data_IF_550294976476
#
_entry.id   IF_550294976476
#
_cell.length_a   1.000
_cell.length_b   1.000
_cell.length_c   1.000
_cell.angle_alpha   90.00
_cell.angle_beta   90.00
_cell.angle_gamma   90.00
#
_symmetry.space_group_name_H-M   'P 1'
#
loop_
_entity.id
_entity.type
_entity.pdbx_description
1 polymer ?
#
# COMPACT_ATOMS: atom_id res chain seq x y z
N UNK A 1 -19.20 4.00 -28.47
CA UNK A 1 -18.03 5.13 -27.90
C UNK A 1 -17.31 3.79 -26.77
N UNK A 2 -16.04 3.71 -26.80
CA UNK A 2 -14.87 2.87 -25.93
C UNK A 2 -15.32 3.56 -24.59
N UNK A 3 -15.74 2.66 -23.78
CA UNK A 3 -15.96 3.19 -22.27
C UNK A 3 -14.78 2.53 -21.51
N UNK A 4 -13.40 2.67 -22.31
CA UNK A 4 -12.34 2.79 -21.86
C UNK A 4 -11.64 4.05 -21.79
N UNK A 5 -11.65 4.25 -20.38
CA UNK A 5 -10.83 5.76 -20.15
C UNK A 5 -9.77 6.39 -20.46
N UNK A 6 -9.50 6.94 -21.66
CA UNK A 6 -8.01 7.22 -22.08
C UNK A 6 -7.38 8.08 -20.86
N UNK A 7 -6.39 7.23 -19.87
CA UNK A 7 -5.81 7.71 -18.89
C UNK A 7 -4.27 8.36 -19.86
N UNK A 8 -3.94 9.50 -19.72
CA UNK A 8 -2.78 9.37 -19.74
C UNK A 8 -1.99 10.48 -18.71
N UNK A 9 -1.50 10.04 -17.27
CA UNK A 9 -0.61 9.72 -16.59
C UNK A 9 0.28 11.29 -17.34
N UNK A 10 0.17 12.89 -16.85
CA UNK A 10 1.83 13.65 -16.89
C UNK A 10 2.33 13.65 -15.73
N UNK A 11 3.73 13.55 -15.74
CA UNK A 11 4.51 14.14 -14.58
C UNK A 11 4.43 15.75 -14.55
N UNK A 12 4.05 16.20 -13.30
CA UNK A 12 3.99 17.34 -12.68
C UNK A 12 5.28 17.81 -10.96
N UNK A 13 5.99 18.47 -11.22
CA UNK A 13 6.15 18.96 -9.96
C UNK A 13 5.62 19.02 -8.79
N UNK A 14 5.72 18.76 -7.83
CA UNK A 14 5.19 18.91 -6.94
C UNK A 14 5.44 20.42 -5.87
N UNK A 15 5.14 21.14 -4.94
CA UNK A 15 5.16 22.35 -4.24
C UNK A 15 6.72 22.01 -3.56
N UNK A 16 7.08 23.53 -3.28
CA UNK A 16 8.01 22.67 -1.97
C UNK A 16 7.76 23.00 -0.70
N UNK A 17 8.30 21.00 -0.40
CA UNK A 17 8.48 21.38 1.00
C UNK A 17 8.79 21.75 2.08
N UNK A 18 7.94 21.76 3.14
CA UNK A 18 7.82 22.79 4.63
C UNK A 18 8.48 21.64 5.22
N UNK A 19 9.67 21.90 6.00
CA UNK A 19 10.25 21.37 6.51
C UNK A 19 11.59 21.32 6.80
N UNK A 20 12.95 21.16 8.17
CA UNK A 20 14.22 21.51 7.87
C UNK A 20 15.62 20.70 7.95
N UNK A 21 15.02 19.27 8.95
CA UNK A 21 15.56 18.79 9.60
C UNK A 21 15.22 17.14 10.20
N UNK A 22 16.58 16.69 10.36
CA UNK A 22 16.20 15.31 11.03
C UNK A 22 14.95 15.05 11.96
N UNK A 23 14.69 14.40 12.53
CA UNK A 23 13.38 14.00 13.50
C UNK A 23 12.22 14.35 13.40
N UNK A 24 11.40 15.30 12.07
CA UNK A 24 11.13 16.70 11.95
C UNK A 24 10.00 15.73 10.90
N UNK A 25 8.56 16.21 11.09
CA UNK A 25 7.42 15.65 9.97
C UNK A 25 7.86 17.20 9.19
N UNK A 26 8.35 16.68 7.71
CA UNK A 26 8.10 17.44 6.14
C UNK A 26 6.39 17.47 5.99
N UNK A 27 6.34 18.44 5.15
CA UNK A 27 4.80 18.47 4.62
C UNK A 27 4.70 19.14 3.08
N UNK A 28 4.20 18.58 2.01
CA UNK A 28 3.98 19.19 0.68
C UNK A 28 2.11 19.37 0.44
N UNK A 29 2.22 20.55 0.15
CA UNK A 29 0.86 20.45 -0.40
C UNK A 29 0.56 19.68 -1.66
N UNK A 30 -0.26 19.28 -2.08
CA UNK A 30 -0.36 18.28 -3.43
C UNK A 30 -1.82 19.13 -3.68
N UNK A 31 -1.49 19.83 -4.97
CA UNK A 31 -2.78 20.40 -5.76
C UNK A 31 -3.81 19.24 -5.83
N UNK A 32 -5.22 20.28 -5.55
CA UNK A 32 -6.68 19.81 -5.28
C UNK A 32 -6.95 19.63 -6.80
N UNK A 33 -8.11 18.44 -7.41
CA UNK A 33 -8.60 18.34 -8.45
C UNK A 33 -8.22 17.40 -9.66
N UNK A 34 -6.69 16.63 -8.62
CA UNK A 34 -6.07 15.70 -9.99
C UNK A 34 -5.94 14.79 -9.42
N UNK A 35 -6.27 13.94 -10.43
CA UNK A 35 -5.70 11.98 -10.09
C UNK A 35 -4.68 11.90 -9.48
N UNK A 36 -4.23 11.22 -8.38
CA UNK A 36 -2.53 10.77 -8.47
C UNK A 36 -2.41 9.34 -8.59
N UNK A 37 -1.63 9.04 -10.07
CA UNK A 37 -0.88 7.63 -10.05
C UNK A 37 0.04 7.31 -8.88
N UNK A 38 1.03 8.10 -8.63
CA UNK A 38 2.79 7.66 -8.28
C UNK A 38 2.66 9.22 -7.71
N UNK A 39 3.73 9.24 -6.77
CA UNK A 39 4.03 10.06 -6.12
C UNK A 39 5.60 9.62 -5.87
N UNK A 40 6.76 10.50 -6.05
CA UNK A 40 7.95 10.37 -6.41
C UNK A 40 8.86 11.37 -5.17
N UNK A 41 9.57 10.79 -4.64
CA UNK A 41 10.34 11.51 -3.42
C UNK A 41 11.72 11.69 -4.16
N UNK A 42 12.20 12.58 -4.48
CA UNK A 42 13.59 12.48 -4.25
C UNK A 42 14.35 13.37 -3.12
N UNK A 43 15.81 12.83 -2.62
CA UNK A 43 16.29 13.38 -2.10
C UNK A 43 17.78 12.87 -1.74
N UNK A 44 18.47 13.17 -1.11
CA UNK A 44 19.79 13.26 -1.29
C UNK A 44 20.21 11.69 0.61
N UNK A 45 19.26 11.52 0.72
CA UNK A 45 19.63 10.44 1.80
C UNK A 45 20.55 8.93 0.85
N UNK A 46 20.87 8.55 2.02
CA UNK A 46 21.88 7.34 1.57
C UNK A 46 20.76 5.81 2.37
N UNK A 47 20.33 6.18 3.21
CA UNK A 47 19.66 5.19 4.40
C UNK A 47 17.69 5.14 3.84
N UNK A 48 17.51 3.99 3.93
CA UNK A 48 16.10 3.63 3.42
C UNK A 48 15.49 4.56 4.65
N UNK A 49 15.44 3.73 5.63
CA UNK A 49 15.15 3.83 6.87
C UNK A 49 14.78 5.12 7.92
N UNK A 50 15.72 6.09 7.01
CA UNK A 50 15.86 7.52 7.67
C UNK A 50 14.39 8.68 7.05
N UNK A 51 13.24 7.68 5.73
CA UNK A 51 12.45 8.37 6.08
C UNK A 51 11.62 7.24 7.02
N UNK A 52 10.95 7.56 7.90
CA UNK A 52 10.59 6.56 8.95
C UNK A 52 8.83 6.25 7.85
N UNK A 53 7.91 6.95 7.54
CA UNK A 53 6.43 6.79 7.25
C UNK A 53 6.25 7.93 5.99
N UNK A 54 5.37 8.09 5.31
CA UNK A 54 4.92 8.93 3.87
C UNK A 54 3.20 8.50 4.27
N UNK A 55 2.77 9.30 4.52
CA UNK A 55 1.35 9.67 4.97
C UNK A 55 0.69 10.43 3.82
N UNK A 56 -0.48 10.35 3.12
CA UNK A 56 -0.99 11.06 2.00
C UNK A 56 -2.84 11.43 2.81
N UNK A 57 -2.62 12.55 3.36
CA UNK A 57 -4.37 12.88 3.87
C UNK A 57 -4.79 13.82 2.98
N UNK A 58 -6.19 13.43 3.28
CA UNK A 58 -7.59 14.57 2.61
C UNK A 58 -7.70 14.96 3.79
N UNK A 59 -8.24 16.23 4.10
CA UNK A 59 -8.65 16.83 5.09
C UNK A 59 -8.50 16.60 6.37
N UNK A 60 -7.07 16.44 7.06
CA UNK A 60 -6.49 15.42 7.98
C UNK A 60 -6.74 14.19 8.39
N UNK A 61 -7.27 13.80 7.40
CA UNK A 61 -7.53 12.31 7.71
C UNK A 61 -6.47 11.16 6.92
N UNK A 62 -5.97 10.61 7.14
CA UNK A 62 -5.10 9.48 6.32
C UNK A 62 -5.73 8.96 5.46
N UNK A 63 -5.51 9.23 4.57
CA UNK A 63 -5.89 7.75 3.61
C UNK A 63 -5.01 6.15 3.17
N UNK A 64 -3.11 6.70 2.74
CA UNK A 64 -2.95 6.46 2.44
C UNK A 64 -1.38 6.45 3.54
N UNK A 65 -1.17 5.39 4.38
CA UNK A 65 0.14 4.98 4.99
C UNK A 65 1.15 4.51 5.42
N UNK A 66 2.19 4.58 4.55
CA UNK A 66 3.63 3.47 4.37
C UNK A 66 4.68 3.80 4.96
N UNK A 67 5.68 3.31 5.76
CA UNK A 67 7.06 2.90 5.69
C UNK A 67 7.53 2.90 5.24
N UNK A 68 9.11 3.64 4.73
CA UNK A 68 9.57 3.96 3.53
C UNK A 68 10.54 2.27 3.66
N UNK A 69 10.73 1.92 4.45
CA UNK A 69 11.18 0.46 4.49
C UNK A 69 10.15 -0.58 4.07
N UNK A 70 8.44 -0.10 3.99
CA UNK A 70 7.71 -1.49 3.05
C UNK A 70 7.61 -1.21 1.75
N UNK A 71 7.83 -0.18 1.51
CA UNK A 71 7.76 0.74 -0.18
C UNK A 71 9.05 -0.28 -0.24
N UNK A 72 10.67 0.09 0.00
CA UNK A 72 11.56 -0.90 -0.34
C UNK A 72 11.74 -2.68 -0.49
N UNK A 73 10.76 -2.87 0.69
CA UNK A 73 10.64 -4.43 0.66
C UNK A 73 9.50 -5.17 -0.77
N UNK A 74 8.36 -3.85 -1.02
CA UNK A 74 7.56 -4.39 -2.06
C UNK A 74 8.55 -4.32 -3.38
N UNK A 75 9.71 -2.74 -3.45
CA UNK A 75 9.70 -2.42 -5.00
C UNK A 75 11.30 -3.48 -5.02
N UNK A 76 11.79 -4.23 -3.82
CA UNK A 76 12.55 -5.17 -4.61
C UNK A 76 11.45 -6.89 -4.77
N UNK A 77 10.50 -6.89 -3.63
CA UNK A 77 9.33 -7.96 -4.05
C UNK A 77 9.15 -8.32 -5.52
N UNK A 78 9.04 -6.98 -5.97
CA UNK A 78 8.17 -6.88 -7.53
C UNK A 78 9.48 -6.50 -8.60
N UNK A 79 10.39 -6.61 -7.93
CA UNK A 79 11.71 -6.62 -9.06
C UNK A 79 11.82 -5.07 -9.69
N UNK A 80 10.97 -3.64 -8.82
CA UNK A 80 10.76 -2.42 -9.18
C UNK A 80 12.26 -1.63 -9.32
N UNK A 81 12.47 -0.84 -10.39
CA UNK A 81 13.49 -0.30 -10.55
C UNK A 81 13.76 0.69 -9.41
N UNK A 82 14.63 0.58 -8.26
CA UNK A 82 15.18 1.53 -7.26
C UNK A 82 16.51 2.19 -7.65
N UNK A 83 16.45 3.38 -7.36
CA UNK A 83 17.83 4.48 -7.42
C UNK A 83 17.79 5.21 -6.26
N UNK A 84 19.35 5.42 -5.04
CA UNK A 84 19.16 5.46 -4.05
C UNK A 84 19.04 6.89 -3.81
N UNK A 85 18.19 7.54 -3.03
CA UNK A 85 17.58 8.58 -2.97
C UNK A 85 15.96 8.58 -3.52
N UNK A 86 16.00 7.60 -4.33
CA UNK A 86 14.31 8.21 -4.81
C UNK A 86 13.43 7.29 -4.12
N UNK A 87 12.07 7.44 -3.99
CA UNK A 87 11.49 6.81 -3.27
C UNK A 87 9.90 6.68 -3.93
N UNK A 88 9.55 5.62 -4.23
CA UNK A 88 7.81 6.03 -5.47
C UNK A 88 7.08 5.35 -4.32
N UNK A 89 5.66 6.06 -4.47
CA UNK A 89 4.51 5.85 -3.78
C UNK A 89 3.36 5.69 -4.87
N UNK A 90 3.22 4.24 -5.37
CA UNK A 90 2.72 3.99 -6.20
C UNK A 90 1.08 4.19 -5.70
N UNK A 91 0.64 4.96 -6.33
CA UNK A 91 -0.99 4.65 -5.94
C UNK A 91 -1.79 4.10 -7.25
N UNK A 92 -1.98 4.26 -8.35
CA UNK A 92 -2.29 3.22 -9.41
C UNK A 92 -1.27 1.88 -9.07
N UNK A 93 -1.68 0.70 -9.68
CA UNK A 93 -0.90 -0.12 -9.77
C UNK A 93 -0.77 -0.55 -11.20
N UNK A 94 0.21 -0.08 -12.09
CA UNK A 94 0.39 -0.55 -13.61
C UNK A 94 1.06 -2.10 -13.84
N UNK A 95 1.56 -2.95 -13.24
CA UNK A 95 1.43 -3.87 -13.22
C UNK A 95 0.20 -4.84 -13.57
N UNK A 96 -1.09 -4.97 -12.63
CA UNK A 96 -2.15 -5.25 -13.12
C UNK A 96 -2.45 -5.37 -14.83
N UNK A 97 -3.29 -6.62 -15.18
CA UNK A 97 -3.68 -6.47 -16.47
C UNK A 97 -4.67 -5.80 -16.94
N UNK A 98 -5.89 -5.46 -16.26
CA UNK A 98 -6.27 -4.95 -16.73
C UNK A 98 -6.42 -3.08 -16.12
N UNK A 99 -7.42 -1.88 -17.32
CA UNK A 99 -7.26 -0.59 -16.89
C UNK A 99 -7.90 -0.68 -15.62
N UNK A 100 -9.12 -1.38 -15.47
CA UNK A 100 -10.18 -1.40 -14.36
C UNK A 100 -9.00 -1.52 -12.96
N UNK A 101 -8.05 -2.74 -13.16
CA UNK A 101 -7.20 -3.10 -11.64
C UNK A 101 -6.09 -1.96 -12.08
N UNK A 102 -6.09 -1.47 -12.56
CA UNK A 102 -4.54 -0.58 -12.92
C UNK A 102 -4.94 0.60 -11.88
N UNK A 103 -6.02 1.47 -12.21
CA UNK A 103 -6.67 2.61 -11.47
C UNK A 103 -7.42 2.30 -10.43
N UNK A 104 -7.34 1.11 -10.49
CA UNK A 104 -8.79 1.07 -8.78
C UNK A 104 -8.40 1.78 -7.40
N UNK A 105 -7.16 1.85 -7.43
CA UNK A 105 -6.14 2.56 -6.46
C UNK A 105 -5.85 3.90 -6.32
N UNK A 106 -5.85 4.59 -7.52
CA UNK A 106 -5.17 5.62 -8.14
C UNK A 106 -5.93 6.81 -6.54
N UNK A 107 -5.28 7.98 -6.40
CA UNK A 107 -6.02 8.74 -5.26
C UNK A 107 -6.62 9.75 -6.14
N UNK A 108 -8.35 9.83 -6.52
CA UNK A 108 -9.08 10.58 -7.18
C UNK A 108 -9.07 12.13 -6.16
N UNK A 109 -8.28 13.54 -6.05
CA UNK A 109 -8.96 14.35 -5.66
C UNK A 109 -10.39 15.47 -6.41
N UNK A 110 -10.72 15.66 -5.59
CA UNK A 110 -11.66 17.34 -5.87
C UNK A 110 -10.88 18.35 -5.90
N UNK A 111 -11.64 19.35 -6.75
CA UNK A 111 -11.54 21.21 -6.26
C UNK A 111 -11.23 21.72 -4.80
N UNK A 112 -12.14 20.74 -3.91
CA UNK A 112 -12.21 21.36 -2.33
C UNK A 112 -11.59 20.86 -1.55
N UNK A 113 -11.09 19.30 -2.03
CA UNK A 113 -9.94 19.12 -1.36
C UNK A 113 -8.56 19.57 -0.63
N UNK A 114 -8.24 19.19 0.39
CA UNK A 114 -6.94 19.71 1.16
C UNK A 114 -6.04 18.50 1.37
N UNK A 115 -5.34 18.40 0.36
CA UNK A 115 -4.53 17.14 0.36
C UNK A 115 -3.12 17.11 1.13
N UNK A 116 -2.71 17.12 1.92
CA UNK A 116 -1.31 17.19 2.11
C UNK A 116 -0.49 15.56 2.60
N UNK A 117 0.68 15.47 1.76
CA UNK A 117 1.34 14.61 1.87
C UNK A 117 2.57 14.63 2.95
N UNK A 118 3.00 13.99 4.15
CA UNK A 118 3.65 13.74 5.04
C UNK A 118 4.41 13.09 5.06
N UNK A 119 5.64 13.45 5.48
CA UNK A 119 7.44 12.73 5.26
C UNK A 119 7.96 12.83 6.48
N UNK A 120 7.12 11.56 7.40
CA UNK A 120 8.08 11.99 8.88
C UNK A 120 9.70 11.04 9.05
N UNK A 121 10.70 12.17 9.00
CA UNK A 121 12.00 11.81 8.95
C UNK A 121 12.55 11.46 10.13
N UNK A 122 13.24 10.25 10.68
CA UNK A 122 13.82 9.73 11.65
C UNK A 122 14.91 10.30 11.84
N UNK A 123 15.79 10.04 12.99
CA UNK A 123 17.44 10.07 13.03
C UNK A 123 18.51 9.85 12.36
N UNK A 124 18.91 10.98 11.87
CA UNK A 124 20.45 10.44 10.69
C UNK A 124 20.72 9.70 11.19
N UNK A 125 21.00 8.65 9.71
CA UNK A 125 21.62 7.67 9.52
C UNK A 125 23.13 7.70 9.43
N UNK A 126 24.22 7.25 9.93
CA UNK A 126 25.88 7.13 9.71
C UNK A 126 25.93 7.74 8.27
N UNK A 127 25.13 6.65 7.23
CA UNK A 127 25.37 6.81 6.15
C UNK A 127 24.74 8.67 5.13
N UNK A 128 24.00 8.76 5.89
CA UNK A 128 23.39 10.37 5.34
C UNK A 128 24.23 11.30 5.50
N UNK A 129 23.56 12.65 4.66
CA UNK A 129 24.24 13.57 4.81
C UNK A 129 23.80 14.76 5.96
N UNK A 130 24.75 15.62 6.42
CA UNK A 130 24.40 16.43 7.15
C UNK A 130 23.19 16.88 7.24
N UNK A 131 22.23 17.68 6.06
CA UNK A 131 21.13 18.06 5.84
C UNK A 131 20.29 17.44 5.12
N UNK A 132 19.05 17.03 5.07
CA UNK A 132 18.61 16.05 4.36
C UNK A 132 17.70 17.15 3.15
N UNK A 133 17.96 16.64 2.10
CA UNK A 133 17.02 17.21 1.07
C UNK A 133 15.78 16.69 0.64
N UNK A 134 14.59 17.23 0.04
CA UNK A 134 13.23 16.43 -0.31
C UNK A 134 13.05 17.19 -1.60
N UNK A 135 12.99 16.78 -2.35
CA UNK A 135 11.77 17.31 -3.66
C UNK A 135 10.55 16.45 -4.06
N UNK A 136 9.75 17.20 -4.54
CA UNK A 136 8.87 15.66 -5.16
C UNK A 136 7.81 16.12 -6.26
N UNK A 137 8.13 14.85 -6.89
CA UNK A 137 7.38 14.83 -8.74
C UNK A 137 6.23 13.65 -8.42
N UNK A 138 4.90 13.91 -8.77
CA UNK A 138 3.79 13.30 -9.18
C UNK A 138 3.37 13.30 -10.67
N UNK A 139 2.69 11.43 -10.92
CA UNK A 139 2.02 11.62 -12.34
C UNK A 139 0.98 11.71 -11.94
N UNK A 140 0.05 12.50 -12.80
CA UNK A 140 -1.28 12.86 -12.21
C UNK A 140 -1.63 12.50 -13.66
N UNK A 141 -3.11 12.63 -13.45
CA UNK A 141 -4.51 12.81 -14.66
C UNK A 141 -5.34 13.99 -14.15
N UNK A 142 -6.33 14.23 -15.33
CA UNK A 142 -7.15 15.33 -14.88
C UNK A 142 -8.48 14.24 -14.43
N UNK A 143 -8.84 14.65 -12.94
CA UNK A 143 -9.94 14.17 -12.26
C UNK A 143 -11.30 13.70 -13.46
N UNK A 144 -11.69 12.73 -13.58
CA UNK A 144 -12.90 12.25 -14.90
C UNK A 144 -13.95 12.85 -13.87
N UNK A 145 -15.36 12.96 -14.81
CA UNK A 145 -16.68 13.28 -14.21
C UNK A 145 -17.17 12.35 -13.45
N UNK A 146 -16.73 10.96 -13.32
CA UNK A 146 -17.25 10.15 -12.19
C UNK A 146 -16.58 10.26 -10.59
N UNK A 147 -15.63 11.50 -10.46
CA UNK A 147 -14.93 11.80 -9.22
C UNK A 147 -14.13 10.35 -8.76
N UNK A 148 -14.66 10.80 -7.12
CA UNK A 148 -14.13 10.04 -5.67
C UNK A 148 -14.96 8.59 -6.15
N UNK A 149 -14.90 7.66 -6.96
CA UNK A 149 -15.65 6.07 -6.94
C UNK A 149 -14.61 5.43 -5.84
N UNK A 150 -13.63 5.48 -6.13
CA UNK A 150 -12.71 4.11 -4.65
C UNK A 150 -11.72 5.25 -4.47
N UNK A 151 -11.06 5.29 -3.40
CA UNK A 151 -10.26 5.40 -2.36
C UNK A 151 -8.97 4.60 -1.99
N UNK A 152 -8.14 4.90 -2.28
CA UNK A 152 -7.04 3.87 -1.65
C UNK A 152 -6.66 3.30 0.04
N UNK A 153 -6.47 2.18 0.23
CA UNK A 153 -6.09 2.39 1.83
C UNK A 153 -5.17 1.37 1.96
N UNK A 154 -4.06 2.06 2.87
CA UNK A 154 -3.04 1.47 3.40
C UNK A 154 -2.42 1.77 4.11
N UNK A 155 -1.98 1.24 5.31
CA UNK A 155 -2.33 1.15 6.80
C UNK A 155 -1.20 -0.21 7.73
N UNK A 156 -1.00 -0.10 8.51
CA UNK A 156 -0.29 -0.83 9.45
C UNK A 156 -1.12 -0.97 10.45
N UNK A 157 -1.68 -2.49 11.04
CA UNK A 157 -2.11 -3.38 12.01
C UNK A 157 -1.03 -4.35 12.87
N UNK A 158 -0.92 -4.43 13.98
CA UNK A 158 -0.36 -5.43 15.04
C UNK A 158 -1.22 -5.74 15.87
N UNK A 159 -0.82 -7.23 16.22
CA UNK A 159 -1.61 -8.50 16.98
C UNK A 159 -0.09 -9.47 17.51
N UNK A 160 -0.90 -9.93 18.44
CA UNK A 160 0.18 -10.58 19.26
C UNK A 160 -0.29 -12.35 19.16
N UNK A 161 0.43 -12.85 18.72
CA UNK A 161 0.99 -14.56 18.92
C UNK A 161 1.11 -14.85 20.61
N UNK A 162 0.30 -15.65 21.25
CA UNK A 162 0.35 -15.62 22.75
C UNK A 162 1.57 -16.73 22.66
N UNK A 163 1.45 -18.03 21.94
CA UNK A 163 2.34 -19.32 21.94
C UNK A 163 2.56 -19.36 20.64
N UNK A 164 3.08 -20.59 20.39
CA UNK A 164 3.50 -21.35 19.05
C UNK A 164 2.21 -21.97 18.85
N UNK A 165 2.02 -22.14 17.52
CA UNK A 165 0.56 -22.70 17.00
C UNK A 165 -0.22 -21.95 16.44
N UNK A 166 -2.11 -22.37 16.67
CA UNK A 166 -2.94 -21.98 15.77
C UNK A 166 -2.82 -20.40 16.40
N UNK A 167 -3.30 -19.49 15.68
CA UNK A 167 -3.60 -18.13 16.47
C UNK A 167 -4.50 -17.28 15.41
N UNK A 168 -5.67 -17.11 16.05
CA UNK A 168 -7.13 -16.39 15.53
C UNK A 168 -6.89 -15.08 15.85
N UNK A 169 -7.13 -14.30 14.54
CA UNK A 169 -7.16 -12.79 14.43
C UNK A 169 -8.55 -12.40 13.64
N UNK A 170 -9.39 -11.72 14.15
CA UNK A 170 -10.22 -11.08 13.39
C UNK A 170 -9.81 -10.01 13.17
N UNK A 171 -10.28 -9.03 11.60
CA UNK A 171 -9.38 -8.33 11.34
C UNK A 171 -10.27 -7.20 11.16
N UNK A 172 -9.61 -6.21 12.12
CA UNK A 172 -10.33 -4.48 12.10
C UNK A 172 -10.37 -4.19 11.25
N UNK A 173 -11.06 -2.99 11.19
CA UNK A 173 -11.66 -2.22 10.49
C UNK A 173 -12.04 -2.47 8.90
N UNK A 174 -12.70 -3.84 9.13
CA UNK A 174 -13.88 -4.52 7.44
C UNK A 174 -14.53 -3.42 7.59
N UNK A 175 -15.40 -3.43 6.03
CA UNK A 175 -16.60 -2.61 5.41
C UNK A 175 -17.46 -3.54 4.61
N UNK A 176 -18.63 -3.87 4.58
CA UNK A 176 -18.98 -4.00 3.12
C UNK A 176 -18.50 -3.80 1.63
N UNK A 177 -18.11 -2.51 1.58
CA UNK A 177 -17.68 -1.79 0.47
C UNK A 177 -15.68 -1.72 0.59
N UNK A 178 -15.17 -2.35 1.89
CA UNK A 178 -13.65 -2.29 1.76
C UNK A 178 -13.14 -3.79 0.74
N UNK A 179 -11.86 -3.90 0.20
CA UNK A 179 -11.63 -4.51 -0.38
C UNK A 179 -9.79 -4.95 -0.03
N UNK A 180 -9.05 -6.19 0.49
CA UNK A 180 -7.94 -6.16 0.25
C UNK A 180 -7.35 -6.64 -0.62
N UNK A 181 -6.57 -6.23 -1.20
CA UNK A 181 -5.27 -6.60 -2.28
C UNK A 181 -4.47 -6.97 -1.66
N UNK A 182 -3.91 -7.01 -1.25
CA UNK A 182 -2.34 -7.37 -0.61
C UNK A 182 -2.22 -7.11 0.87
N UNK A 183 -1.85 -7.64 1.57
CA UNK A 183 -1.47 -8.11 3.02
C UNK A 183 0.33 -8.69 2.80
N UNK A 184 1.15 -7.77 3.73
CA UNK A 184 2.69 -8.20 4.25
C UNK A 184 2.35 -8.67 5.58
N UNK A 185 3.37 -9.73 6.15
CA UNK A 185 3.38 -10.15 7.68
C UNK A 185 4.85 -9.78 7.74
N UNK A 186 5.45 -8.60 8.61
CA UNK A 186 6.90 -8.71 9.04
C UNK A 186 7.38 -9.66 10.09
N UNK A 187 8.53 -10.52 9.96
CA UNK A 187 8.53 -12.31 10.54
C UNK A 187 9.48 -11.60 11.43
N UNK A 188 9.99 -10.38 11.94
CA UNK A 188 11.17 -9.79 12.79
C UNK A 188 10.61 -11.02 14.26
N UNK A 189 9.50 -11.60 14.09
CA UNK A 189 9.43 -11.91 15.67
C UNK A 189 8.64 -13.17 15.06
N UNK A 190 8.44 -13.04 14.73
CA UNK A 190 7.44 -14.68 14.52
C UNK A 190 7.40 -15.55 12.97
N UNK A 191 7.31 -16.50 12.79
CA UNK A 191 7.33 -16.92 11.39
C UNK A 191 5.75 -18.00 11.32
N UNK A 192 5.52 -17.36 10.43
CA UNK A 192 3.82 -17.73 9.95
C UNK A 192 4.13 -19.19 8.51
N UNK A 193 3.74 -20.37 9.06
CA UNK A 193 3.81 -21.40 7.87
C UNK A 193 2.35 -21.78 7.19
N UNK A 194 1.45 -21.41 7.65
CA UNK A 194 0.23 -21.37 7.31
C UNK A 194 -0.57 -19.87 7.52
N UNK A 195 -1.31 -19.92 6.51
CA UNK A 195 -3.09 -18.93 6.72
C UNK A 195 -4.00 -19.30 6.25
N UNK A 196 -5.04 -19.45 7.40
CA UNK A 196 -6.47 -19.87 6.86
C UNK A 196 -7.05 -18.67 6.65
N UNK A 197 -7.54 -18.42 5.74
CA UNK A 197 -8.83 -17.24 5.47
C UNK A 197 -10.17 -18.13 5.85
N UNK A 198 -11.19 -17.00 6.48
CA UNK A 198 -12.27 -17.42 7.55
C UNK A 198 -13.05 -16.40 7.03
N UNK A 199 -14.17 -16.51 6.76
CA UNK A 199 -15.72 -15.87 7.32
C UNK A 199 -16.67 -16.08 8.05
N UNK A 200 -16.94 -15.69 9.09
CA UNK A 200 -17.50 -16.38 10.42
C UNK A 200 -16.78 -17.57 10.50
N UNK A 201 -17.30 -18.29 10.98
CA UNK A 201 -16.96 -19.99 10.99
C UNK A 201 -16.43 -20.71 9.28
N UNK A 202 -17.12 -20.40 9.05
CA UNK A 202 -15.96 -20.84 7.45
C UNK A 202 -14.74 -20.48 6.62
N UNK A 203 -13.81 -21.58 6.75
CA UNK A 203 -12.81 -21.60 5.97
C UNK A 203 -12.85 -21.10 4.70
N UNK A 204 -12.57 -19.91 3.66
CA UNK A 204 -12.63 -19.63 2.64
C UNK A 204 -11.44 -20.20 1.61
N UNK A 205 -10.03 -20.80 2.39
CA UNK A 205 -9.15 -20.42 1.89
C UNK A 205 -8.32 -21.20 2.94
N UNK A 206 -7.16 -22.13 2.49
CA UNK A 206 -6.01 -22.55 3.09
C UNK A 206 -4.77 -22.24 2.79
N UNK A 207 -4.04 -22.53 2.98
CA UNK A 207 -2.81 -21.54 2.07
C UNK A 207 -1.58 -21.68 3.18
N UNK A 208 -0.35 -22.54 2.19
CA UNK A 208 1.22 -22.92 3.08
C UNK A 208 1.73 -22.15 2.62
N UNK A 209 2.70 -21.87 3.54
CA UNK A 209 3.61 -20.91 3.06
C UNK A 209 4.08 -21.33 1.58
N UNK A 210 4.73 -22.42 1.27
CA UNK A 210 5.39 -23.06 0.12
C UNK A 210 4.39 -22.83 -1.25
N UNK A 211 3.09 -22.77 -0.69
CA UNK A 211 2.03 -22.72 -1.86
C UNK A 211 1.66 -21.15 -2.35
N UNK A 212 2.09 -20.02 -1.29
CA UNK A 212 2.19 -18.57 -1.12
C UNK A 212 3.17 -18.73 -2.14
N UNK A 213 4.17 -18.73 -1.83
CA UNK A 213 5.84 -18.39 -2.00
C UNK A 213 5.52 -19.25 -3.68
N UNK A 214 5.61 -20.22 -4.12
CA UNK A 214 5.60 -20.83 -5.38
C UNK A 214 4.30 -20.26 -5.93
N UNK A 215 3.27 -19.90 -5.79
CA UNK A 215 1.91 -18.94 -6.49
C UNK A 215 3.10 -17.43 -6.70
N UNK A 216 3.55 -16.98 -5.80
CA UNK A 216 4.52 -15.37 -6.08
C UNK A 216 4.86 -15.38 -7.03
N UNK A 217 5.96 -16.73 -6.77
CA UNK A 217 7.29 -16.42 -8.13
C UNK A 217 6.59 -17.20 -9.64
N UNK A 218 5.63 -18.44 -9.32
CA UNK A 218 5.22 -18.18 -10.69
C UNK A 218 4.15 -17.49 -11.54
N UNK A 219 3.57 -16.97 -10.72
CA UNK A 219 2.22 -16.14 -11.66
C UNK A 219 2.20 -14.63 -11.58
N UNK A 220 2.95 -14.31 -10.40
CA UNK A 220 3.39 -12.60 -10.46
C UNK A 220 4.96 -12.27 -10.20
N UNK A 221 5.68 -13.41 -10.89
CA UNK A 221 7.10 -12.74 -11.15
C UNK A 221 8.28 -12.40 -9.79
N UNK A 222 7.27 -12.43 -8.53
CA UNK A 222 7.53 -12.12 -7.10
C UNK A 222 9.11 -12.48 -6.49
N UNK A 223 9.80 -11.65 -5.97
CA UNK A 223 11.18 -12.33 -5.36
C UNK A 223 10.80 -11.80 -3.93
N UNK A 224 10.14 -13.20 -2.98
CA UNK A 224 10.24 -13.30 -1.55
C UNK A 224 11.18 -12.63 -0.84
N UNK A 225 10.59 -12.05 0.08
CA UNK A 225 11.77 -11.27 0.79
C UNK A 225 12.19 -12.00 2.07
N UNK A 226 13.26 -12.07 2.34
CA UNK A 226 14.03 -12.55 3.71
C UNK A 226 13.24 -11.54 5.07
N UNK A 227 12.43 -12.29 5.87
CA UNK A 227 11.67 -11.85 7.29
C UNK A 227 10.37 -10.95 6.96
N UNK A 228 9.68 -11.57 5.67
CA UNK A 228 8.33 -11.42 5.32
C UNK A 228 7.67 -12.38 4.92
N UNK A 229 6.55 -12.71 5.21
CA UNK A 229 5.59 -13.00 3.97
C UNK A 229 4.58 -12.47 3.27
N UNK A 230 4.52 -12.67 2.10
CA UNK A 230 3.14 -11.61 1.11
C UNK A 230 2.33 -12.34 0.94
N UNK A 231 1.02 -11.76 0.73
CA UNK A 231 -0.14 -13.00 0.30
C UNK A 231 -0.97 -11.70 -0.28
N UNK A 232 -0.68 -11.76 -1.30
CA UNK A 232 -1.39 -11.29 -2.54
C UNK A 232 -2.71 -12.06 -3.21
N UNK A 233 -4.03 -11.42 -2.51
CA UNK A 233 -5.14 -11.97 -3.45
C UNK A 233 -5.47 -11.63 -4.58
N UNK A 234 -4.52 -10.09 -5.28
CA UNK A 234 -4.73 -10.39 -6.94
C UNK A 234 -3.63 -10.72 -7.45
N UNK A 235 -2.69 -11.94 -7.07
CA UNK A 235 -1.25 -12.17 -8.17
C UNK A 235 -1.66 -12.83 -8.96
N UNK A 236 -2.86 -12.89 -9.93
CA UNK A 236 -3.30 -13.17 -11.54
C UNK A 236 -3.45 -12.16 -11.72
N UNK A 237 -2.98 -10.68 -11.45
CA UNK A 237 -2.92 -9.18 -12.42
C UNK A 237 -4.17 -8.68 -11.84
N UNK A 238 -5.25 -9.06 -11.29
CA UNK A 238 -6.92 -8.41 -11.60
C UNK A 238 -6.99 -7.96 -10.21
N UNK A 239 -6.79 -6.17 -10.62
CA UNK A 239 -6.71 -5.64 -9.11
C UNK A 239 -7.83 -5.76 -8.49
N UNK A 240 -9.47 -5.47 -9.03
CA UNK A 240 -10.28 -4.73 -8.87
C UNK A 240 -11.30 -6.66 -8.25
N UNK A 241 -10.80 -7.40 -9.56
CA UNK A 241 -11.99 -8.97 -9.51
C UNK A 241 -11.24 -9.75 -8.59
N UNK A 242 -10.07 -9.71 -8.11
CA UNK A 242 -9.05 -10.72 -7.49
C UNK A 242 -9.14 -9.87 -5.83
N UNK A 243 -9.71 -8.63 -5.63
CA UNK A 243 -9.47 -8.63 -4.25
C UNK A 243 -10.48 -9.05 -3.28
N UNK A 244 -10.24 -9.61 -1.90
CA UNK A 244 -10.58 -10.36 -1.11
C UNK A 244 -11.97 -9.28 -0.10
N UNK A 245 -12.91 -9.27 -0.42
CA UNK A 245 -14.26 -8.55 0.64
C UNK A 245 -13.95 -8.57 2.20
N UNK A 246 -13.52 -7.75 2.43
CA UNK A 246 -13.03 -7.21 3.99
C UNK A 246 -14.26 -8.10 4.95
N UNK A 247 -15.29 -7.68 4.58
CA UNK A 247 -16.44 -7.75 5.60
C UNK A 247 -16.37 -9.01 6.42
N UNK A 248 -16.30 -9.47 7.58
CA UNK A 248 -16.61 -10.56 8.22
C UNK A 248 -15.12 -11.25 8.20
N UNK A 249 -14.59 -10.72 7.43
CA UNK A 249 -12.65 -11.63 7.11
C UNK A 249 -12.04 -11.69 8.47
N UNK A 250 -11.80 -13.03 8.89
CA UNK A 250 -10.67 -13.57 9.81
C UNK A 250 -9.56 -14.25 9.32
N UNK A 251 -8.34 -14.23 10.12
CA UNK A 251 -7.33 -15.27 9.71
C UNK A 251 -7.10 -16.08 10.69
N UNK A 252 -6.54 -17.10 10.61
CA UNK A 252 -6.00 -18.26 11.07
C UNK A 252 -4.55 -18.39 11.17
N UNK A 253 -3.43 -18.23 11.77
CA UNK A 253 -2.49 -18.27 11.62
C UNK A 253 -1.45 -19.29 11.97
N UNK A 254 -0.84 -20.34 11.57
CA UNK A 254 0.09 -21.38 12.42
C UNK A 254 1.49 -20.42 12.37
N UNK A 255 1.79 -20.00 13.83
CA UNK A 255 3.08 -19.48 14.06
C UNK A 255 3.95 -20.42 15.09
N UNK A 256 5.06 -19.98 14.69
CA UNK A 256 6.36 -21.35 15.26
C UNK A 256 6.47 -20.64 16.80
N UNK A 257 6.39 -19.48 16.77
CA UNK A 257 6.23 -19.07 18.79
C UNK A 257 5.73 -17.65 18.70
N UNK A 258 5.57 -17.32 20.12
CA UNK A 258 4.90 -16.35 20.77
C UNK A 258 5.60 -14.60 20.13
N UNK A 259 5.03 -14.02 19.48
CA UNK A 259 5.79 -12.33 19.68
C UNK A 259 4.92 -11.30 18.09
N UNK A 260 4.80 -10.23 18.28
CA UNK A 260 4.01 -9.38 17.34
C UNK A 260 4.03 -10.07 16.47
N UNK A 261 2.82 -9.83 14.88
CA UNK A 261 2.60 -10.09 13.80
C UNK A 261 2.19 -8.66 13.00
N UNK A 262 3.26 -8.23 12.88
CA UNK A 262 2.72 -6.58 11.89
C UNK A 262 2.76 -7.21 10.50
N UNK A 263 1.05 -6.20 10.32
CA UNK A 263 1.02 -6.51 8.76
C UNK A 263 0.48 -5.30 8.33
N UNK A 264 1.40 -5.03 6.97
CA UNK A 264 0.65 -3.90 6.13
C UNK A 264 -0.44 -4.40 5.57
N UNK A 265 -1.12 -3.36 4.95
CA UNK A 265 -2.20 -3.92 4.47
C UNK A 265 -2.64 -2.93 3.17
N UNK A 266 -2.97 -3.81 1.96
CA UNK A 266 -3.21 -2.65 0.78
C UNK A 266 -4.44 -2.98 0.19
N UNK A 267 -5.00 -1.76 -0.21
CA UNK A 267 -6.78 -2.07 -0.89
C UNK A 267 -7.23 -1.22 -0.78
N UNK A 268 -8.42 -1.11 -1.17
CA UNK A 268 -9.10 0.05 -1.43
C UNK A 268 -10.68 0.28 -0.96
N UNK A 269 -11.28 1.30 -0.86
CA UNK A 269 -12.85 1.58 -0.10
C UNK A 269 -13.75 1.75 -1.24
N UNK A 270 -14.93 1.61 -2.00
CA UNK A 270 -15.46 1.58 -2.86
C UNK A 270 -16.70 2.78 -2.05
N UNK A 271 -16.37 4.18 -2.88
CA UNK A 271 -17.48 4.92 -2.17
C UNK A 271 -18.73 5.16 -2.75
N UNK A 272 -18.73 4.69 -3.82
CA UNK A 272 -20.29 5.04 -4.45
C UNK A 272 -20.07 3.57 -5.18
N UNK A 273 -21.60 2.94 -4.63
CA UNK A 273 -22.39 1.93 -5.46
C UNK A 273 -22.60 2.04 -6.99
N UNK A 274 -21.63 1.47 -7.53
CA UNK A 274 -21.92 1.11 -8.84
C UNK A 274 -22.53 -0.15 -8.99
N UNK A 275 -23.78 -0.54 -8.84
CA UNK A 275 -24.93 -1.46 -9.15
C UNK A 275 -25.54 -0.27 -10.60
N UNK A 276 -25.18 -1.45 -11.86
CA UNK A 276 -25.96 -1.16 -12.99
C UNK A 276 -27.08 -0.59 -12.76
N UNK A 277 -27.85 0.61 -12.85
CA UNK A 277 -29.42 0.82 -13.07
C UNK A 277 -30.15 -0.72 -13.92
N UNK A 278 -30.59 -1.49 -13.20
CA UNK A 278 -31.31 -2.68 -13.78
C UNK A 278 -32.25 -2.35 -15.14
#
# INVERSE_FOLDING_TARGET
>A
MSIIKSVRPSMIQLTSPTGTGYGEEWSIKLQAGLTYHAIELETNLQSVETIKKITVDIGGVPVVSVTNKMLDVLDKAYKRYQETGRFVLPLSNFDYLTPQGKYQTQLVTTLTDDVTLKIEFGEKSSSDPSVPTLSGKAYVSNTDRAGRVFKPTRYELVQHAAAAGDHEWVMPNTGLNRFIQRMVFDESEVTINKIKVKRGSRVIETLTRADIEYGLKRYADVAPQSGYLILDFTLFGFGSNGALPSAGVSFEFEVNKNGAIKTYVEGFDQLVNTQPAM
#
